data_IF_655689680981
#
_entry.id   IF_655689680981
#
_cell.length_a   1.000
_cell.length_b   1.000
_cell.length_c   1.000
_cell.angle_alpha   90.00
_cell.angle_beta   90.00
_cell.angle_gamma   90.00
#
_symmetry.space_group_name_H-M   'P 1'
#
loop_
_entity.id
_entity.type
_entity.pdbx_description
1 polymer ?
#
# COMPACT_ATOMS: atom_id res chain seq x y z
N UNK A 1 -3.51 23.27 11.74
CA UNK A 1 -4.87 21.65 12.18
C UNK A 1 -4.10 20.72 11.47
N UNK A 2 -3.30 20.48 10.74
CA UNK A 2 -3.02 18.55 10.76
C UNK A 2 -2.66 17.93 11.99
N UNK A 3 -2.01 18.38 13.19
CA UNK A 3 -1.59 18.50 14.29
C UNK A 3 -2.90 18.01 15.10
N UNK A 4 -3.35 18.76 15.05
CA UNK A 4 -4.55 18.52 15.95
C UNK A 4 -5.65 17.31 15.35
N UNK A 5 -5.71 17.32 13.80
CA UNK A 5 -6.14 16.52 13.68
C UNK A 5 -5.87 15.01 14.10
N UNK A 6 -4.56 14.62 13.69
CA UNK A 6 -3.38 13.63 13.83
C UNK A 6 -3.51 13.04 15.68
N UNK A 7 -3.86 14.23 16.42
CA UNK A 7 -3.82 13.72 17.75
C UNK A 7 -5.25 12.87 18.10
N UNK A 8 -6.05 13.80 17.26
CA UNK A 8 -7.54 12.92 17.84
C UNK A 8 -7.62 11.79 17.13
N UNK A 9 -7.33 11.55 15.77
CA UNK A 9 -7.28 10.57 15.12
C UNK A 9 -6.03 9.24 16.50
N UNK A 10 -5.28 9.43 16.89
CA UNK A 10 -4.32 8.55 17.34
C UNK A 10 -5.47 8.33 18.81
N UNK A 11 -6.24 8.69 19.60
CA UNK A 11 -7.14 9.49 20.61
C UNK A 11 -8.30 8.16 20.34
N UNK A 12 -9.21 8.36 19.42
CA UNK A 12 -10.22 8.21 18.88
C UNK A 12 -10.17 6.82 18.15
N UNK A 13 -9.19 6.44 17.19
CA UNK A 13 -9.06 5.26 16.47
C UNK A 13 -7.83 4.37 16.53
N UNK A 14 -7.02 4.58 17.50
CA UNK A 14 -5.92 3.65 17.74
C UNK A 14 -6.59 2.21 18.86
N UNK A 15 -6.39 1.20 18.41
CA UNK A 15 -6.85 0.17 19.72
C UNK A 15 -5.20 -0.12 19.85
N UNK A 16 -5.02 -0.80 20.98
CA UNK A 16 -4.22 -2.06 21.33
C UNK A 16 -4.79 -3.52 21.01
N UNK A 17 -4.74 -3.97 20.05
CA UNK A 17 -4.50 -4.95 19.56
C UNK A 17 -4.26 -6.49 20.46
N UNK A 18 -4.77 -7.34 21.06
CA UNK A 18 -3.89 -8.23 21.60
C UNK A 18 -3.55 -9.64 20.92
N UNK A 19 -2.15 -9.47 21.29
CA UNK A 19 -0.91 -10.41 20.29
C UNK A 19 -1.04 -9.19 18.95
N UNK A 20 -1.38 -8.55 18.62
CA UNK A 20 -0.97 -8.15 17.62
C UNK A 20 -0.32 -6.56 17.73
N UNK A 21 -0.75 -5.65 18.77
CA UNK A 21 -0.43 -4.53 19.38
C UNK A 21 -0.92 -2.73 18.84
N UNK A 22 -0.26 -1.98 19.08
CA UNK A 22 -1.25 -0.96 18.57
C UNK A 22 -1.19 -0.58 17.25
N UNK A 23 -2.92 -0.53 16.70
CA UNK A 23 -2.95 -0.44 15.46
C UNK A 23 -4.07 0.84 14.86
N UNK A 24 -3.77 1.80 13.55
CA UNK A 24 -5.04 2.70 13.38
C UNK A 24 -6.12 1.59 12.35
N UNK A 25 -7.45 1.57 13.56
CA UNK A 25 -8.85 1.36 13.00
C UNK A 25 -8.82 1.72 11.32
N UNK A 26 -9.79 0.83 10.87
CA UNK A 26 -10.55 1.96 9.24
C UNK A 26 -11.11 2.94 10.08
N UNK A 27 -12.36 3.08 11.16
CA UNK A 27 -12.91 3.78 11.18
C UNK A 27 -12.99 3.64 12.54
N UNK A 28 -14.03 4.58 13.36
CA UNK A 28 -14.61 4.41 14.89
C UNK A 28 -15.27 3.37 15.26
N UNK A 29 -16.65 2.68 14.26
CA UNK A 29 -17.37 2.08 14.24
C UNK A 29 -17.55 1.28 13.13
N UNK A 30 -17.87 -0.29 13.31
CA UNK A 30 -17.79 -1.31 12.34
C UNK A 30 -16.59 -2.12 11.98
N UNK A 31 -15.28 -2.13 12.99
CA UNK A 31 -14.74 -2.70 12.67
C UNK A 31 -13.78 -2.86 13.63
N UNK A 32 -14.87 -3.57 14.36
CA UNK A 32 -14.05 -3.88 15.80
C UNK A 32 -15.50 -4.85 16.53
N UNK A 33 -15.66 -6.21 16.68
CA UNK A 33 -16.34 -7.07 17.30
C UNK A 33 -15.93 -7.82 18.09
N UNK A 34 -15.97 -8.03 19.50
CA UNK A 34 -15.89 -8.41 20.39
C UNK A 34 -14.11 -8.91 20.91
N UNK A 35 -13.13 -10.21 19.96
CA UNK A 35 -12.52 -10.29 19.83
C UNK A 35 -11.64 -10.28 18.60
N UNK A 36 -12.35 -9.52 17.59
CA UNK A 36 -12.24 -9.54 16.22
C UNK A 36 -11.47 -8.06 15.86
N UNK A 37 -11.16 -7.48 15.02
CA UNK A 37 -10.75 -6.57 13.80
C UNK A 37 -10.61 -6.68 13.10
N UNK A 38 -11.62 -6.37 11.89
CA UNK A 38 -11.24 -6.01 10.45
C UNK A 38 -10.06 -4.83 10.21
N UNK A 39 -9.39 -5.48 9.69
CA UNK A 39 -8.19 -3.63 9.15
C UNK A 39 -8.26 -3.86 7.68
N UNK A 40 -7.48 -2.72 6.61
CA UNK A 40 -7.64 -2.94 5.20
C UNK A 40 -5.97 -2.33 5.71
N UNK A 41 -5.22 -3.61 4.57
CA UNK A 41 -3.91 -3.79 4.51
C UNK A 41 -3.09 -2.18 3.88
N UNK A 42 -4.26 -2.01 2.96
CA UNK A 42 -3.72 -0.42 1.95
C UNK A 42 -3.97 0.94 2.81
N UNK A 43 -4.69 0.87 4.20
CA UNK A 43 -5.23 2.16 4.65
C UNK A 43 -4.02 2.96 5.49
N UNK A 44 -2.78 1.93 5.60
CA UNK A 44 -1.31 2.69 6.28
C UNK A 44 -0.24 2.43 5.54
N UNK A 45 -0.17 3.31 4.77
CA UNK A 45 1.40 3.87 3.38
C UNK A 45 2.41 3.83 4.69
N UNK A 46 3.56 3.13 4.66
CA UNK A 46 4.15 2.54 5.77
C UNK A 46 5.07 4.03 5.36
N UNK A 47 5.82 4.88 4.67
CA UNK A 47 5.61 6.65 3.96
C UNK A 47 5.16 7.37 5.28
N UNK A 48 3.57 7.52 5.27
CA UNK A 48 2.80 8.19 6.74
C UNK A 48 3.21 7.81 7.47
N UNK A 49 2.99 6.27 8.24
CA UNK A 49 3.60 6.08 9.68
C UNK A 49 4.99 6.18 9.29
N UNK A 50 5.87 6.51 8.88
CA UNK A 50 7.35 6.80 8.58
C UNK A 50 7.23 8.36 9.42
N UNK A 51 6.35 9.26 8.51
CA UNK A 51 6.37 10.45 8.86
C UNK A 51 5.95 10.49 10.24
N UNK A 52 4.68 10.00 10.48
CA UNK A 52 4.06 10.42 12.13
C UNK A 52 5.24 10.03 13.12
N UNK A 53 5.92 9.14 13.17
CA UNK A 53 6.47 8.34 14.06
C UNK A 53 7.78 9.41 14.34
N UNK A 54 7.64 10.59 13.16
CA UNK A 54 8.80 11.85 14.01
C UNK A 54 7.70 12.79 14.58
N UNK A 55 6.46 12.42 15.26
CA UNK A 55 5.71 13.04 16.48
C UNK A 55 5.43 11.98 17.35
N UNK A 56 4.94 13.12 18.47
CA UNK A 56 4.41 12.88 19.82
C UNK A 56 2.86 11.49 19.55
N UNK A 57 2.91 10.50 19.51
CA UNK A 57 1.67 9.71 19.93
C UNK A 57 1.99 8.21 19.69
N UNK A 58 0.91 7.27 19.17
CA UNK A 58 1.50 5.89 19.13
C UNK A 58 2.27 6.01 18.03
N UNK A 59 2.75 6.38 16.68
CA UNK A 59 2.62 6.40 15.60
C UNK A 59 4.19 5.49 15.29
N UNK A 60 5.08 5.58 16.19
CA UNK A 60 6.18 4.54 16.25
C UNK A 60 5.45 3.15 16.31
N UNK A 61 5.15 3.11 17.28
CA UNK A 61 5.31 1.59 17.90
C UNK A 61 4.00 1.05 16.63
N UNK A 62 3.15 1.70 16.04
CA UNK A 62 2.29 1.02 15.14
C UNK A 62 3.23 0.88 13.44
N UNK A 63 4.44 0.84 13.37
CA UNK A 63 5.47 0.69 12.41
C UNK A 63 5.55 -0.72 12.44
N UNK A 64 5.59 -1.29 13.47
CA UNK A 64 5.73 -2.34 13.47
C UNK A 64 4.58 -3.45 13.25
N UNK A 65 3.62 -2.97 13.90
CA UNK A 65 2.78 -3.48 13.76
C UNK A 65 1.92 -3.50 12.40
N UNK A 66 1.92 -2.26 11.76
CA UNK A 66 1.71 -2.13 10.32
C UNK A 66 1.99 -3.38 9.47
N UNK A 67 4.02 -3.58 9.62
CA UNK A 67 4.79 -4.38 9.00
C UNK A 67 4.43 -5.41 9.08
N UNK A 68 3.90 -5.89 10.27
CA UNK A 68 3.34 -7.54 10.26
C UNK A 68 1.78 -7.58 9.66
N UNK A 69 1.08 -6.53 9.65
CA UNK A 69 -0.41 -6.72 8.76
C UNK A 69 0.23 -6.59 7.05
N UNK A 70 1.51 -6.06 6.73
CA UNK A 70 1.60 -6.17 5.49
C UNK A 70 2.01 -7.78 4.93
N UNK A 71 3.00 -8.09 5.47
CA UNK A 71 3.39 -9.42 5.47
C UNK A 71 2.81 -10.51 5.66
N UNK A 72 2.19 -10.59 7.09
CA UNK A 72 1.64 -11.85 7.54
C UNK A 72 0.35 -11.91 6.87
N UNK A 73 -0.31 -10.84 6.56
CA UNK A 73 -1.47 -11.03 5.73
C UNK A 73 -1.43 -11.71 3.91
N UNK A 74 -0.29 -11.79 3.60
CA UNK A 74 0.53 -11.98 2.48
C UNK A 74 1.36 -12.82 2.37
N UNK A 75 0.72 -14.31 2.86
CA UNK A 75 1.81 -15.83 2.92
C UNK A 75 2.39 -16.13 1.34
N UNK A 76 1.55 -16.00 0.60
CA UNK A 76 1.58 -16.54 -0.85
C UNK A 76 2.03 -14.98 -1.90
N UNK A 77 2.02 -13.79 -0.98
CA UNK A 77 3.25 -12.76 -1.68
C UNK A 77 1.96 -12.27 -2.46
N UNK A 78 0.73 -11.90 -2.09
CA UNK A 78 -0.69 -11.29 -2.55
C UNK A 78 -1.64 -10.92 -1.11
N UNK A 79 -1.43 -9.59 -1.33
CA UNK A 79 -1.76 -8.69 -0.33
C UNK A 79 -3.64 -8.70 -0.37
N UNK A 80 -4.21 -9.26 0.41
CA UNK A 80 -5.64 -8.81 0.19
C UNK A 80 -6.28 -7.25 0.53
N UNK A 81 -7.49 -7.12 0.17
CA UNK A 81 -8.33 -5.70 0.19
C UNK A 81 -8.45 -5.79 1.70
N UNK A 82 -9.38 -6.65 2.34
CA UNK A 82 -9.42 -6.79 3.78
C UNK A 82 -8.65 -8.48 4.45
N UNK A 83 -8.40 -7.91 5.95
CA UNK A 83 -8.42 -9.04 7.03
C UNK A 83 -9.15 -9.04 8.22
N UNK A 84 -8.83 -9.97 8.60
CA UNK A 84 -9.43 -9.82 10.06
C UNK A 84 -8.13 -10.66 11.53
N UNK A 85 -7.95 -10.00 12.41
CA UNK A 85 -6.87 -10.23 13.24
C UNK A 85 -8.32 -10.56 14.51
N UNK A 86 -7.99 -11.68 14.43
CA UNK A 86 -8.89 -12.71 15.97
C UNK A 86 -8.01 -12.80 17.09
N UNK A 87 -8.26 -12.89 18.22
CA UNK A 87 -7.95 -13.07 19.70
C UNK A 87 -7.19 -14.52 20.01
N UNK A 88 -5.80 -14.71 20.12
CA UNK A 88 -5.68 -16.03 20.50
C UNK A 88 -5.59 -16.67 18.91
N UNK A 89 -6.29 -16.37 18.10
CA UNK A 89 -5.99 -17.19 16.13
C UNK A 89 -5.25 -16.53 15.42
N UNK A 90 -4.82 -15.51 15.80
CA UNK A 90 -3.92 -13.91 14.57
C UNK A 90 -4.78 -14.31 13.10
N UNK A 91 -4.39 -14.12 12.61
CA UNK A 91 -4.80 -13.30 10.95
C UNK A 91 -5.53 -14.49 10.34
N UNK A 92 -7.21 -14.12 10.54
CA UNK A 92 -8.23 -14.79 9.42
C UNK A 92 -8.47 -14.24 8.12
N UNK A 93 -9.11 -14.67 7.59
CA UNK A 93 -9.59 -14.31 6.32
C UNK A 93 -10.86 -13.15 6.54
N UNK A 94 -10.79 -12.12 5.71
CA UNK A 94 -12.13 -11.48 5.55
C UNK A 94 -13.53 -11.86 5.84
N UNK A 95 -14.05 -11.76 6.57
CA UNK A 95 -15.65 -12.74 7.03
C UNK A 95 -16.44 -11.89 5.83
N UNK A 96 -16.26 -11.31 4.97
CA UNK A 96 -16.89 -10.23 3.98
C UNK A 96 -16.50 -10.81 2.38
N UNK A 97 -15.52 -10.67 2.15
CA UNK A 97 -14.63 -10.53 1.21
C UNK A 97 -13.84 -11.96 1.30
N UNK A 98 -13.48 -12.93 1.74
CA UNK A 98 -12.72 -13.80 2.07
C UNK A 98 -11.63 -14.40 1.32
N UNK A 99 -10.39 -14.02 1.18
CA UNK A 99 -9.13 -14.09 0.39
C UNK A 99 -8.97 -13.43 -1.02
N UNK A 100 -9.90 -11.97 -0.80
CA UNK A 100 -9.97 -11.54 -2.09
C UNK A 100 -8.82 -10.29 -2.07
N UNK A 101 -7.86 -10.11 -3.21
CA UNK A 101 -6.81 -9.06 -3.46
C UNK A 101 -7.12 -8.21 -4.86
N UNK A 102 -7.76 -6.79 -5.15
CA UNK A 102 -8.20 -6.64 -5.55
C UNK A 102 -8.02 -4.62 -5.62
N UNK A 103 -8.96 -3.88 -5.55
CA UNK A 103 -9.06 -2.17 -5.67
C UNK A 103 -8.52 -1.88 -4.36
N UNK A 104 -8.48 -2.61 -3.22
CA UNK A 104 -7.74 -1.90 -2.19
C UNK A 104 -6.42 -2.65 -2.25
N UNK A 105 -6.12 -3.84 -2.07
CA UNK A 105 -4.59 -4.52 -2.32
C UNK A 105 -3.58 -3.91 -3.39
N UNK A 106 -4.02 -3.43 -4.44
CA UNK A 106 -3.82 -2.86 -5.46
C UNK A 106 -2.42 -1.57 -4.70
N UNK A 107 -2.94 -0.88 -3.82
CA UNK A 107 -2.06 -0.09 -3.14
C UNK A 107 -0.83 -0.20 -2.36
N UNK A 108 -1.07 -1.41 -1.64
CA UNK A 108 -0.41 -1.93 -0.57
C UNK A 108 1.09 -2.09 -1.90
N UNK A 109 1.08 -2.67 -3.05
CA UNK A 109 2.22 -2.82 -4.08
C UNK A 109 2.82 -1.51 -4.46
N UNK A 110 1.82 -0.37 -4.62
CA UNK A 110 2.27 0.91 -4.64
C UNK A 110 3.20 1.29 -3.57
N UNK A 111 2.85 1.34 -2.28
CA UNK A 111 3.27 1.58 -1.37
C UNK A 111 4.91 0.98 -0.77
N UNK A 112 4.57 -0.19 -1.10
CA UNK A 112 5.90 -0.77 -1.19
C UNK A 112 7.56 -0.68 -2.13
N UNK A 113 6.63 -0.79 -3.06
CA UNK A 113 7.58 0.20 -3.92
C UNK A 113 8.20 1.38 -3.82
N UNK A 114 7.49 2.29 -3.53
CA UNK A 114 7.74 3.65 -3.70
C UNK A 114 8.75 4.06 -2.29
N UNK A 115 9.01 3.04 -1.19
CA UNK A 115 9.68 2.99 -0.29
C UNK A 115 11.18 3.23 -0.54
N UNK A 116 11.60 4.31 0.27
CA UNK A 116 13.14 4.33 0.18
C UNK A 116 14.12 3.66 -0.05
N UNK A 117 15.32 3.64 -0.66
CA UNK A 117 16.14 2.41 -1.14
C UNK A 117 16.96 2.42 0.26
N UNK A 118 16.82 2.93 1.22
CA UNK A 118 17.46 2.46 2.83
C UNK A 118 17.01 2.28 3.75
N UNK A 119 14.85 2.27 3.36
CA UNK A 119 14.24 1.82 4.87
C UNK A 119 14.29 0.06 5.05
N UNK A 120 14.50 -0.18 5.92
CA UNK A 120 14.84 -1.29 6.37
C UNK A 120 13.65 -2.12 6.06
N UNK A 121 12.04 -1.79 5.86
CA UNK A 121 11.54 -2.61 5.56
C UNK A 121 11.20 -3.32 3.91
N UNK A 122 12.13 -2.42 2.93
CA UNK A 122 11.90 -2.11 2.09
C UNK A 122 12.23 -3.69 1.09
N UNK A 123 13.02 -3.91 1.24
CA UNK A 123 13.58 -5.38 0.54
C UNK A 123 12.34 -6.92 1.16
N UNK A 124 12.48 -6.52 2.43
CA UNK A 124 11.31 -7.50 2.58
C UNK A 124 9.77 -7.98 2.17
N UNK A 125 9.53 -6.43 1.76
CA UNK A 125 8.22 -6.10 1.53
C UNK A 125 7.83 -6.63 -0.39
N UNK A 126 9.52 -5.90 -0.98
CA UNK A 126 9.44 -6.27 -2.30
C UNK A 126 9.92 -7.52 -2.57
N UNK A 127 10.99 -8.64 -1.19
CA UNK A 127 10.54 -9.82 -1.60
C UNK A 127 9.41 -10.75 -1.60
N UNK A 128 8.30 -9.99 -0.09
CA UNK A 128 6.74 -11.08 -0.38
C UNK A 128 6.43 -10.61 -1.31
N UNK A 129 6.01 -9.37 -2.29
CA UNK A 129 5.71 -9.27 -3.25
C UNK A 129 6.08 -9.63 -3.91
N UNK A 130 6.71 -10.36 -4.81
CA UNK A 130 7.34 -10.95 -5.95
C UNK A 130 6.51 -11.92 -6.65
N UNK A 131 5.63 -12.72 -5.94
CA UNK A 131 4.76 -13.37 -6.61
C UNK A 131 3.66 -12.40 -7.52
N UNK A 132 3.33 -11.09 -6.98
CA UNK A 132 2.65 -10.12 -8.21
C UNK A 132 3.15 -9.58 -9.19
N UNK A 133 4.81 -9.55 -9.02
CA UNK A 133 5.65 -9.45 -9.94
C UNK A 133 5.55 -10.08 -11.37
N UNK A 134 6.18 -11.33 -10.43
CA UNK A 134 5.80 -12.34 -11.91
C UNK A 134 4.77 -12.78 -12.34
N UNK A 135 3.79 -12.69 -11.96
CA UNK A 135 2.42 -12.47 -12.58
C UNK A 135 1.98 -11.66 -13.80
N UNK A 136 2.28 -10.26 -12.94
CA UNK A 136 1.95 -9.25 -14.04
C UNK A 136 3.32 -9.67 -15.33
N UNK A 137 4.05 -9.65 -15.18
CA UNK A 137 5.48 -10.02 -16.13
C UNK A 137 4.78 -11.18 -17.13
N UNK A 138 3.99 -12.03 -16.56
CA UNK A 138 3.96 -13.17 -17.60
C UNK A 138 2.28 -13.31 -18.21
N UNK A 139 1.98 -12.56 -17.30
CA UNK A 139 0.44 -11.99 -18.45
C UNK A 139 0.43 -10.66 -19.07
N UNK A 140 1.66 -9.67 -18.89
CA UNK A 140 1.60 -8.73 -19.82
C UNK A 140 0.64 -7.60 -19.73
N UNK A 141 -0.18 -7.82 -18.05
CA UNK A 141 -1.41 -6.87 -17.69
C UNK A 141 -1.67 -7.19 -16.07
N UNK A 142 -1.70 -6.58 -14.92
CA UNK A 142 -2.09 -6.69 -13.75
C UNK A 142 -3.24 -7.15 -13.55
N UNK A 143 -3.98 -8.46 -12.67
CA UNK A 143 -5.18 -8.99 -12.96
C UNK A 143 -6.28 -7.85 -11.93
N UNK A 144 -7.34 -8.09 -12.54
CA UNK A 144 -8.18 -7.28 -11.51
C UNK A 144 -8.78 -7.86 -10.27
N UNK A 145 -8.72 -9.19 -9.75
CA UNK A 145 -8.58 -9.77 -8.59
C UNK A 145 -7.99 -10.96 -8.96
N UNK A 146 -7.46 -11.01 -7.52
CA UNK A 146 -6.26 -12.42 -7.14
C UNK A 146 -7.16 -13.23 -6.08
N UNK A 147 -7.14 -14.32 -5.92
CA UNK A 147 -7.37 -15.47 -4.91
C UNK A 147 -6.14 -15.20 -3.98
N UNK A 148 -5.80 -14.88 -2.80
CA UNK A 148 -4.66 -14.71 -2.14
C UNK A 148 -4.34 -15.83 -1.60
N UNK A 149 -5.05 -16.95 -0.92
CA UNK A 149 -4.53 -17.95 -1.27
C UNK A 149 -3.91 -19.05 -1.89
N UNK A 150 -4.60 -18.76 -2.96
CA UNK A 150 -4.48 -20.00 -4.41
C UNK A 150 -3.68 -19.21 -5.59
N UNK A 151 -3.49 -17.99 -5.50
CA UNK A 151 -2.99 -17.36 -6.71
C UNK A 151 -3.96 -17.01 -8.11
N UNK A 152 -5.24 -17.97 -7.75
CA UNK A 152 -5.92 -17.60 -9.07
C UNK A 152 -6.32 -16.25 -9.40
N UNK A 153 -6.09 -16.24 -10.26
CA UNK A 153 -6.54 -14.10 -10.91
C UNK A 153 -8.15 -14.79 -11.69
N UNK A 154 -8.63 -13.51 -12.00
CA UNK A 154 -9.84 -13.14 -12.62
C UNK A 154 -9.82 -11.41 -13.30
N UNK A 155 -10.28 -11.43 -14.72
CA UNK A 155 -9.94 -10.27 -15.04
C UNK A 155 -9.16 -9.53 -15.22
N UNK A 156 -8.92 -8.16 -15.67
CA UNK A 156 -7.68 -7.41 -16.36
C UNK A 156 -7.88 -6.12 -14.98
N UNK A 157 -7.24 -5.48 -14.75
CA UNK A 157 -7.45 -4.65 -13.98
C UNK A 157 -7.20 -3.10 -14.88
N UNK A 158 -8.09 -2.47 -14.47
CA UNK A 158 -7.54 -1.08 -15.43
C UNK A 158 -6.40 -0.25 -15.35
N UNK A 159 -6.19 0.41 -15.96
CA UNK A 159 -5.04 0.75 -16.13
C UNK A 159 -4.11 1.34 -14.83
N UNK A 160 -5.25 1.93 -14.49
CA UNK A 160 -4.35 2.82 -12.87
C UNK A 160 -3.71 1.70 -11.88
N UNK A 161 -4.01 -0.14 -12.72
CA UNK A 161 -3.60 -1.00 -11.73
C UNK A 161 -2.25 -0.85 -12.15
N UNK A 162 -1.79 -0.71 -13.18
CA UNK A 162 -0.29 -0.92 -14.35
C UNK A 162 -0.03 0.31 -13.37
N UNK A 163 -0.03 1.68 -13.75
CA UNK A 163 0.53 2.48 -12.93
C UNK A 163 1.11 2.64 -11.10
N UNK A 164 0.09 1.70 -10.33
CA UNK A 164 0.57 1.04 -9.13
C UNK A 164 1.29 0.75 -8.94
N UNK A 165 1.77 -0.57 -10.07
CA UNK A 165 2.76 -1.51 -9.90
C UNK A 165 4.39 -0.80 -10.59
N UNK A 166 4.30 0.43 -11.35
CA UNK A 166 5.39 0.69 -12.19
C UNK A 166 6.77 0.64 -10.74
N UNK A 167 6.15 1.10 -9.56
CA UNK A 167 7.63 1.35 -8.25
C UNK A 167 7.81 -0.30 -7.95
N UNK A 168 6.98 -1.31 -7.82
CA UNK A 168 7.52 -2.60 -7.81
C UNK A 168 8.24 -3.13 -8.72
N UNK A 169 7.81 -3.13 -10.05
CA UNK A 169 8.50 -3.23 -11.28
C UNK A 169 10.06 -2.96 -11.81
N UNK A 170 10.18 -1.70 -10.87
CA UNK A 170 11.84 -1.01 -10.87
C UNK A 170 12.80 -1.95 -11.20
N UNK A 171 13.08 -2.70 -10.64
CA UNK A 171 13.99 -3.77 -11.25
C UNK A 171 13.79 -5.25 -12.20
N UNK A 172 12.81 -4.98 -12.75
CA UNK A 172 12.05 -6.02 -14.10
C UNK A 172 11.90 -4.90 -15.10
N UNK A 173 13.10 -4.85 -16.03
CA UNK A 173 13.05 -3.45 -17.16
C UNK A 173 11.96 -4.03 -18.30
N UNK A 174 11.62 -5.31 -18.64
CA UNK A 174 10.76 -5.86 -19.70
C UNK A 174 9.09 -5.41 -19.13
N UNK A 175 9.41 -5.97 -17.90
CA UNK A 175 7.84 -5.99 -17.43
C UNK A 175 7.36 -4.03 -17.09
N UNK A 176 8.27 -3.22 -17.00
CA UNK A 176 8.13 -2.28 -16.60
C UNK A 176 7.90 -1.51 -17.75
N UNK A 177 8.34 -1.77 -18.68
CA UNK A 177 7.86 -1.63 -19.90
C UNK A 177 6.58 -1.81 -20.51
N UNK A 178 6.22 -2.81 -20.87
CA UNK A 178 5.01 -3.32 -20.91
C UNK A 178 3.94 -2.67 -19.98
N UNK A 179 4.05 -2.25 -19.11
CA UNK A 179 3.14 -1.49 -17.86
C UNK A 179 3.14 -0.27 -18.45
N UNK A 180 4.21 0.20 -18.71
CA UNK A 180 4.09 1.93 -19.28
C UNK A 180 3.44 2.29 -21.11
N UNK A 181 3.62 1.09 -21.57
CA UNK A 181 3.08 1.14 -22.92
C UNK A 181 1.50 0.78 -22.57
N UNK A 182 1.01 -0.01 -21.77
CA UNK A 182 -0.01 -0.26 -21.88
C UNK A 182 -0.92 1.11 -21.01
N UNK A 183 -0.08 1.60 -20.22
CA UNK A 183 -0.85 3.00 -19.54
C UNK A 183 -1.08 4.11 -20.77
N UNK A 184 -0.24 4.13 -21.60
CA UNK A 184 0.23 5.04 -22.89
C UNK A 184 -1.09 4.61 -23.75
N UNK A 185 -1.09 3.38 -24.16
CA UNK A 185 -2.42 2.79 -24.86
C UNK A 185 -3.75 2.80 -24.60
N UNK A 186 -4.24 3.26 -22.95
CA UNK A 186 -5.39 3.68 -22.56
C UNK A 186 -5.40 4.82 -21.55
N UNK A 187 -5.74 5.92 -22.48
CA UNK A 187 -5.89 7.02 -22.06
C UNK A 187 -7.04 7.19 -21.26
N UNK A 188 -7.50 7.95 -19.78
CA UNK A 188 -8.08 7.73 -18.90
C UNK A 188 -9.29 8.71 -19.83
N UNK A 189 -10.76 7.91 -19.33
CA UNK A 189 -11.54 8.98 -19.06
C UNK A 189 -11.91 9.79 -18.29
N UNK A 190 -12.41 11.51 -18.35
CA UNK A 190 -12.78 12.01 -17.71
C UNK A 190 -13.27 11.86 -15.87
N UNK A 191 -13.95 11.09 -15.80
CA UNK A 191 -14.49 10.10 -14.52
C UNK A 191 -13.76 9.13 -13.77
N UNK A 192 -12.57 8.47 -14.45
CA UNK A 192 -11.70 7.75 -13.88
C UNK A 192 -11.31 8.00 -12.92
N UNK A 193 -11.75 8.68 -11.66
CA UNK A 193 -10.58 9.53 -10.40
C UNK A 193 -9.78 8.41 -9.47
N UNK A 194 -10.53 7.10 -10.08
CA UNK A 194 -9.30 6.13 -9.19
C UNK A 194 -8.02 5.81 -9.93
N UNK A 195 -8.61 5.60 -10.98
CA UNK A 195 -7.16 5.21 -12.21
C UNK A 195 -6.44 6.31 -11.99
N UNK A 196 -7.37 7.76 -12.30
CA UNK A 196 -6.33 8.83 -12.31
C UNK A 196 -5.48 9.00 -11.23
N UNK A 197 -5.60 9.14 -10.09
CA UNK A 197 -4.99 9.03 -8.77
C UNK A 197 -3.84 7.82 -8.36
N UNK A 198 -3.72 6.69 -9.42
CA UNK A 198 -2.76 5.70 -9.37
C UNK A 198 -2.38 6.43 -10.10
N UNK A 199 -2.20 6.75 -11.03
CA UNK A 199 -1.47 7.13 -12.54
C UNK A 199 -0.31 8.42 -11.39
N UNK A 200 -1.18 9.35 -11.49
CA UNK A 200 -0.58 10.47 -10.30
C UNK A 200 0.43 10.11 -9.46
N UNK A 201 0.30 9.32 -8.67
CA UNK A 201 1.39 8.42 -7.96
C UNK A 201 2.42 7.28 -8.32
N UNK A 202 2.30 6.77 -9.43
CA UNK A 202 2.74 5.67 -9.91
C UNK A 202 3.50 6.21 -10.64
N UNK A 203 3.19 6.92 -11.65
CA UNK A 203 4.02 7.18 -12.67
C UNK A 203 4.97 8.68 -12.48
N UNK A 204 4.36 9.27 -11.63
CA UNK A 204 4.73 10.60 -10.72
C UNK A 204 6.59 10.03 -10.30
N UNK A 205 6.51 8.65 -9.18
CA UNK A 205 7.02 7.77 -9.31
C UNK A 205 8.41 7.73 -9.55
N UNK A 206 7.74 7.10 -11.26
CA UNK A 206 8.35 6.53 -12.29
C UNK A 206 9.06 7.56 -13.00
N UNK A 207 8.46 8.64 -13.60
CA UNK A 207 9.06 9.41 -13.66
C UNK A 207 10.18 10.41 -12.62
N UNK A 208 10.14 10.07 -11.49
CA UNK A 208 11.25 11.28 -10.69
C UNK A 208 10.84 12.27 -10.46
N UNK A 209 9.80 12.42 -10.79
CA UNK A 209 9.21 13.82 -10.16
C UNK A 209 9.16 13.73 -8.79
N UNK A 210 8.73 12.97 -8.20
CA UNK A 210 9.51 12.73 -6.36
C UNK A 210 9.91 11.54 -5.60
N UNK A 211 10.12 11.85 -4.76
CA UNK A 211 10.71 10.42 -4.19
C UNK A 211 9.72 10.82 -2.29
N UNK A 212 10.18 9.58 -1.50
CA UNK A 212 10.00 9.70 -0.19
C UNK A 212 11.41 9.27 0.59
N UNK A 213 12.00 10.15 1.78
CA UNK A 213 12.75 9.34 2.64
C UNK A 213 12.55 8.60 3.33
N UNK A 214 13.55 8.09 4.10
CA UNK A 214 13.38 6.94 4.92
C UNK A 214 12.17 7.55 5.92
N UNK A 215 12.26 8.43 6.79
CA UNK A 215 11.27 9.18 7.45
C UNK A 215 10.16 9.29 7.01
N UNK A 216 9.42 9.39 5.52
CA UNK A 216 8.10 9.52 4.68
C UNK A 216 8.28 11.14 4.41
N UNK A 217 9.09 11.62 4.12
CA UNK A 217 9.15 13.07 4.21
C UNK A 217 9.25 13.29 2.79
N UNK A 218 8.13 13.52 1.94
CA UNK A 218 8.37 13.99 0.42
C UNK A 218 9.16 14.83 0.23
N UNK A 219 9.72 14.17 -1.20
CA UNK A 219 11.10 15.11 -1.59
C UNK A 219 10.69 15.61 -3.21
N UNK A 220 10.28 16.70 -3.59
CA UNK A 220 9.51 16.70 -4.86
C UNK A 220 10.90 17.07 -5.79
N UNK A 221 11.35 16.39 -6.98
CA UNK A 221 12.31 16.96 -7.83
C UNK A 221 12.12 18.58 -8.19
N UNK A 222 11.03 19.36 -8.60
CA UNK A 222 11.41 20.82 -8.16
C UNK A 222 11.17 21.70 -6.74
N UNK A 223 11.70 21.11 -5.63
CA UNK A 223 11.74 21.86 -4.54
C UNK A 223 13.16 22.43 -4.52
N UNK A 224 14.11 22.00 -5.01
CA UNK A 224 15.86 22.54 -5.03
C UNK A 224 15.62 24.30 -6.36
N UNK A 225 14.83 24.39 -7.00
CA UNK A 225 14.84 25.39 -8.29
C UNK A 225 14.28 26.85 -7.10
N UNK A 226 12.87 26.56 -6.01
CA UNK A 226 12.71 27.77 -5.35
C UNK A 226 13.49 28.20 -4.65
N UNK A 227 14.58 27.34 -4.20
CA UNK A 227 15.13 28.23 -3.07
C UNK A 227 16.25 29.08 -3.79
N UNK A 228 16.49 29.44 -5.12
CA UNK A 228 17.73 30.36 -5.45
C UNK A 228 16.70 31.51 -5.98
N UNK A 229 16.26 31.98 -5.76
CA UNK A 229 15.24 33.19 -6.59
C UNK A 229 15.12 33.99 -5.12
N UNK A 230 16.16 34.73 -4.42
CA UNK A 230 15.71 35.40 -3.46
C UNK A 230 17.38 36.31 -3.53
#
# INVERSE_FOLDING_TARGET
MGTLLLQRIGREEVANIPGLGLMLLPGKVGFVAEDRWRLNPSYLPPQLLARFAQLNGPWRAMQKTSQRLLLETAPQGFSPDWAEWQSGKGWQPDPVKPNIGSYDAIRVYLWAGMLADDDPHKAALVKQFQPMVRLTAQSGAVPEKVDTASGKTSGTGPVGFSAALLPLLAAQPDALAVQRQRIQDNPLGNDAYFSASLLLFGQGWDQQRYRFNRQGELQPAWGSQCATSH
#
